data_IF_843153014361
#
_entry.id   IF_843153014361
#
_cell.length_a   1.000
_cell.length_b   1.000
_cell.length_c   1.000
_cell.angle_alpha   90.00
_cell.angle_beta   90.00
_cell.angle_gamma   90.00
#
_symmetry.space_group_name_H-M   'P 1'
#
loop_
_entity.id
_entity.type
_entity.pdbx_description
1 polymer ?
#
# COMPACT_ATOMS: atom_id res chain seq x y z
N UNK A 1 13.13 -23.50 24.15
CA UNK A 1 13.35 -22.48 24.81
C UNK A 1 12.81 -21.34 24.36
N UNK A 2 11.44 -20.73 25.06
CA UNK A 2 10.91 -19.39 23.96
C UNK A 2 11.47 -18.26 24.78
N UNK A 3 11.97 -17.82 23.62
CA UNK A 3 12.73 -16.62 23.85
C UNK A 3 11.12 -16.04 24.17
N UNK A 4 11.19 -15.02 25.41
CA UNK A 4 10.47 -14.00 26.52
C UNK A 4 11.17 -12.75 25.38
N UNK A 5 10.26 -12.87 24.16
CA UNK A 5 10.24 -11.28 23.39
C UNK A 5 9.87 -10.32 24.55
N UNK A 6 10.64 -9.71 24.95
CA UNK A 6 10.43 -8.31 25.78
C UNK A 6 9.30 -7.53 25.31
N UNK A 7 8.65 -6.24 25.78
CA UNK A 7 7.91 -5.25 25.92
C UNK A 7 7.93 -5.19 24.49
N UNK A 8 7.43 -4.68 23.22
CA UNK A 8 7.54 -4.11 21.89
C UNK A 8 7.93 -2.79 21.81
N UNK A 9 7.64 -2.15 23.23
CA UNK A 9 8.21 -1.08 22.96
C UNK A 9 9.43 -0.38 23.52
N UNK A 10 10.11 -1.48 23.68
CA UNK A 10 11.43 -1.54 23.86
C UNK A 10 12.47 -2.08 22.56
N UNK A 11 13.78 -1.44 22.02
CA UNK A 11 14.47 -1.61 20.95
C UNK A 11 15.44 -2.66 21.52
N UNK A 12 14.73 -3.91 20.26
CA UNK A 12 16.16 -5.19 20.84
C UNK A 12 17.41 -4.87 20.70
N UNK A 13 17.52 -3.69 20.07
CA UNK A 13 19.27 -3.74 19.64
C UNK A 13 19.59 -2.70 20.68
N UNK A 14 18.81 -1.71 21.00
CA UNK A 14 19.79 -0.97 22.09
C UNK A 14 18.87 -0.70 23.10
N UNK A 15 18.31 -1.09 23.43
CA UNK A 15 17.17 -0.99 24.83
C UNK A 15 16.36 0.39 25.10
N UNK A 16 16.28 0.97 24.01
CA UNK A 16 15.68 2.53 24.31
C UNK A 16 14.33 2.35 23.97
N UNK A 17 13.69 3.00 25.06
CA UNK A 17 11.93 3.13 24.78
C UNK A 17 11.46 3.92 23.72
N UNK A 18 11.17 2.96 22.70
CA UNK A 18 10.34 3.83 21.44
C UNK A 18 9.31 4.73 21.71
N UNK A 19 8.33 4.43 22.58
CA UNK A 19 7.21 5.50 22.96
C UNK A 19 8.38 6.64 23.34
N UNK A 20 9.21 6.98 23.68
CA UNK A 20 9.93 8.24 23.57
C UNK A 20 11.10 8.70 22.65
N UNK A 21 10.41 7.85 21.23
CA UNK A 21 11.04 8.27 20.06
C UNK A 21 10.32 9.89 19.42
N UNK A 22 11.46 10.50 19.08
CA UNK A 22 10.93 11.52 18.27
C UNK A 22 10.07 11.10 17.00
N UNK A 23 9.19 11.57 16.54
CA UNK A 23 8.11 11.21 15.58
C UNK A 23 8.88 12.08 14.64
N UNK A 24 8.82 10.76 13.45
CA UNK A 24 9.21 12.16 12.14
C UNK A 24 8.24 12.31 11.28
N UNK A 25 7.91 13.93 11.21
CA UNK A 25 7.34 14.57 10.42
C UNK A 25 7.06 14.06 8.71
N UNK A 26 6.00 13.37 8.12
CA UNK A 26 5.73 12.55 7.05
C UNK A 26 5.28 13.79 6.11
N UNK A 27 4.83 13.75 4.89
CA UNK A 27 4.77 14.61 3.72
C UNK A 27 2.97 14.23 3.87
N UNK A 28 2.36 14.94 3.61
CA UNK A 28 0.97 14.97 3.33
C UNK A 28 0.72 14.58 1.69
N UNK A 29 0.89 13.81 0.74
CA UNK A 29 1.10 13.57 -0.41
C UNK A 29 -0.83 14.22 -1.10
N UNK A 30 -1.66 13.59 0.00
CA UNK A 30 -3.66 13.89 -0.61
C UNK A 30 -4.05 13.94 0.73
N UNK A 31 -4.99 15.30 0.73
CA UNK A 31 -5.12 15.87 2.25
C UNK A 31 -6.33 14.68 2.58
N UNK A 32 -7.43 14.02 1.56
CA UNK A 32 -8.54 13.22 1.75
C UNK A 32 -7.77 11.93 1.82
N UNK A 33 -6.80 11.45 0.80
CA UNK A 33 -6.30 10.00 1.41
C UNK A 33 -5.29 9.82 2.62
N UNK A 34 -4.89 11.10 2.64
CA UNK A 34 -4.22 11.35 4.41
C UNK A 34 -6.03 11.12 5.55
N UNK A 35 -6.44 11.85 5.76
CA UNK A 35 -7.64 11.44 6.48
C UNK A 35 -8.04 10.10 6.59
N UNK A 36 -8.24 9.58 5.61
CA UNK A 36 -8.67 7.90 5.45
C UNK A 36 -7.96 7.30 6.14
N UNK A 37 -6.36 7.65 5.88
CA UNK A 37 -5.07 6.77 6.79
C UNK A 37 -5.36 7.06 7.77
N UNK A 38 -5.48 8.15 8.80
CA UNK A 38 -5.92 8.42 10.04
C UNK A 38 -6.86 7.42 10.72
N UNK A 39 -7.91 7.27 9.85
CA UNK A 39 -9.22 6.65 10.31
C UNK A 39 -8.76 5.29 10.13
N UNK A 40 -8.19 4.93 9.28
CA UNK A 40 -7.57 3.17 9.17
C UNK A 40 -6.67 3.03 10.80
N UNK A 41 -5.61 4.21 10.78
CA UNK A 41 -4.91 3.69 11.94
C UNK A 41 -5.32 3.89 13.05
N UNK A 42 -6.82 4.50 13.27
CA UNK A 42 -7.66 4.36 14.83
C UNK A 42 -8.41 3.52 14.66
N UNK A 43 -9.00 3.00 13.49
CA UNK A 43 -9.62 1.45 13.40
C UNK A 43 -8.16 0.48 13.60
N UNK A 44 -7.22 0.54 13.89
CA UNK A 44 -6.44 -0.29 14.28
C UNK A 44 -6.21 -0.41 15.86
N UNK A 45 -6.06 0.83 16.88
CA UNK A 45 -5.95 0.46 17.96
C UNK A 45 -7.16 0.73 18.24
N UNK A 46 -8.78 0.03 17.87
CA UNK A 46 -9.61 0.18 18.32
C UNK A 46 -10.00 -1.55 18.07
N UNK A 47 -9.17 -2.32 17.87
CA UNK A 47 -9.08 -3.53 17.13
C UNK A 47 -10.18 -4.11 15.86
N UNK A 48 -10.31 -3.24 15.34
CA UNK A 48 -11.58 -3.00 14.06
C UNK A 48 -12.63 -3.18 14.18
N UNK A 49 -13.13 -2.64 15.96
CA UNK A 49 -13.92 -2.42 16.41
C UNK A 49 -14.91 -1.51 16.23
N UNK A 50 -16.23 -1.58 15.35
CA UNK A 50 -16.91 -0.46 14.89
C UNK A 50 -16.80 -0.08 13.82
N UNK A 51 -15.77 -0.90 12.75
CA UNK A 51 -15.40 -0.20 11.03
C UNK A 51 -15.26 -1.67 10.19
N UNK A 52 -16.50 -1.62 9.74
CA UNK A 52 -16.08 -2.84 8.74
C UNK A 52 -15.69 -2.62 7.56
N UNK A 53 -15.25 -0.91 7.43
CA UNK A 53 -14.37 -0.54 6.04
C UNK A 53 -12.88 -1.34 6.06
N UNK A 54 -12.04 -1.32 7.05
CA UNK A 54 -11.11 -1.51 7.12
C UNK A 54 -10.66 -3.22 7.76
N UNK A 55 -11.33 -4.20 7.19
CA UNK A 55 -11.56 -5.65 7.66
C UNK A 55 -10.08 -6.08 6.89
N UNK A 56 -9.39 -7.49 7.05
CA UNK A 56 -8.53 -7.92 6.08
C UNK A 56 -8.29 -7.88 4.62
N UNK A 57 -9.62 -7.95 3.93
CA UNK A 57 -9.94 -8.00 2.98
C UNK A 57 -9.48 -6.22 2.37
N UNK A 58 -9.89 -5.28 3.05
CA UNK A 58 -8.57 -3.79 2.84
C UNK A 58 -7.25 -4.12 3.05
N UNK A 59 -6.75 -4.47 4.23
CA UNK A 59 -5.41 -4.96 4.42
C UNK A 59 -4.35 -5.34 3.16
N UNK A 60 -4.80 -6.87 2.85
CA UNK A 60 -4.61 -7.56 1.34
C UNK A 60 -4.46 -6.89 0.43
N UNK A 61 -5.61 -5.69 -0.23
CA UNK A 61 -5.65 -5.30 -0.98
C UNK A 61 -3.97 -3.63 -1.18
N UNK A 62 -4.49 -3.15 -0.06
CA UNK A 62 -3.61 -2.08 0.34
C UNK A 62 -1.79 -2.82 0.54
N UNK A 63 -1.74 -4.16 1.09
CA UNK A 63 -0.35 -4.66 0.62
C UNK A 63 0.00 -4.84 -0.58
N UNK A 64 -1.37 -5.21 -1.72
CA UNK A 64 -0.70 -5.58 -2.72
C UNK A 64 -0.18 -4.25 -3.52
N UNK A 65 -0.73 -3.24 -3.06
CA UNK A 65 -0.68 -2.01 -3.61
C UNK A 65 0.80 -1.30 -3.49
N UNK A 66 1.36 -1.56 -2.05
CA UNK A 66 2.45 -1.19 -1.70
C UNK A 66 3.59 -1.86 -2.36
N UNK A 67 3.42 -3.10 -2.42
CA UNK A 67 4.39 -4.15 -3.67
C UNK A 67 4.25 -4.12 -5.03
N UNK A 68 2.86 -3.57 -5.49
CA UNK A 68 2.86 -3.13 -6.88
C UNK A 68 4.11 -1.87 -6.70
N UNK A 69 3.77 -0.65 -6.39
CA UNK A 69 4.41 0.43 -6.04
C UNK A 69 6.12 0.20 -6.10
N UNK A 70 6.60 -0.80 -5.54
CA UNK A 70 7.63 -1.19 -5.16
C UNK A 70 8.17 -2.34 -6.56
N UNK A 71 7.20 -2.33 -7.21
CA UNK A 71 7.78 -3.51 -8.52
C UNK A 71 8.45 -2.96 -9.81
N UNK A 72 9.89 -2.95 -9.80
CA UNK A 72 10.30 -3.01 -11.11
C UNK A 72 10.27 -3.56 -12.51
N UNK A 73 9.64 -5.11 -11.81
CA UNK A 73 9.27 -5.81 -13.17
C UNK A 73 7.42 -5.93 -13.30
N UNK A 74 7.10 -6.02 -12.24
CA UNK A 74 5.36 -6.30 -12.37
C UNK A 74 4.50 -5.17 -13.08
N UNK A 75 5.17 -3.97 -12.19
CA UNK A 75 4.15 -3.01 -12.64
C UNK A 75 5.15 -1.86 -12.74
N UNK A 76 6.09 -1.61 -13.74
CA UNK A 76 7.35 -0.29 -13.10
C UNK A 76 6.77 0.83 -13.75
N UNK A 77 5.80 1.60 -14.48
CA UNK A 77 5.03 2.30 -14.59
C UNK A 77 4.43 3.06 -13.47
N UNK A 78 4.09 1.85 -12.59
CA UNK A 78 2.93 2.61 -11.52
C UNK A 78 2.86 3.25 -10.48
N UNK A 79 4.45 3.13 -9.82
CA UNK A 79 5.03 4.43 -9.16
C UNK A 79 5.21 5.83 -10.04
N UNK A 80 5.29 5.54 -10.89
CA UNK A 80 5.34 7.12 -11.92
C UNK A 80 4.22 7.68 -11.98
N UNK A 81 3.13 7.03 -12.47
CA UNK A 81 1.69 7.32 -12.51
C UNK A 81 1.22 7.69 -11.27
N UNK A 82 1.46 7.27 -10.06
CA UNK A 82 1.26 8.22 -9.02
C UNK A 82 2.00 9.44 -8.27
N UNK A 83 2.75 9.26 -9.01
CA UNK A 83 3.94 10.33 -8.44
C UNK A 83 3.61 11.55 -9.51
N UNK A 84 3.33 11.32 -10.22
CA UNK A 84 2.41 12.26 -11.68
C UNK A 84 1.28 12.79 -11.31
N UNK A 85 0.15 12.28 -10.92
CA UNK A 85 -1.46 12.46 -10.37
C UNK A 85 -1.00 13.37 -8.99
N UNK A 86 -0.18 12.61 -8.27
CA UNK A 86 0.11 13.22 -6.93
C UNK A 86 1.09 14.81 -7.00
N UNK A 87 1.57 14.78 -8.14
CA UNK A 87 2.54 15.81 -8.13
C UNK A 87 3.85 15.95 -7.27
N UNK A 88 3.70 14.77 -6.64
CA UNK A 88 5.47 14.61 -4.93
C UNK A 88 6.43 14.36 -5.62
N UNK A 89 7.41 14.47 -4.76
CA UNK A 89 8.46 14.36 -4.89
C UNK A 89 8.76 13.08 -5.20
N UNK A 90 10.28 12.99 -6.15
CA UNK A 90 10.95 11.61 -6.18
C UNK A 90 11.44 11.01 -4.90
N UNK A 91 11.07 10.41 -3.98
CA UNK A 91 12.14 10.03 -3.35
C UNK A 91 12.88 8.41 -3.79
N UNK A 92 13.84 8.34 -3.22
CA UNK A 92 14.93 8.04 -4.07
C UNK A 92 14.82 6.52 -3.12
N UNK A 93 13.80 5.25 -3.57
CA UNK A 93 13.74 4.25 -3.16
C UNK A 93 14.81 3.01 -3.73
N UNK A 94 15.34 2.32 -2.53
CA UNK A 94 16.47 1.74 -2.59
C UNK A 94 16.01 0.19 -3.76
N UNK A 95 16.90 0.41 -4.94
CA UNK A 95 16.58 -0.83 -5.94
C UNK A 95 16.87 -2.24 -5.04
N UNK A 96 15.97 -2.86 -6.35
CA UNK A 96 16.48 -4.69 -5.81
C UNK A 96 15.19 -4.83 -4.61
N UNK A 97 15.34 -6.17 -4.66
CA UNK A 97 14.42 -7.30 -4.37
C UNK A 97 13.99 -7.03 -2.26
N UNK A 98 14.07 -5.90 -2.14
CA UNK A 98 13.46 -5.56 -0.75
C UNK A 98 12.34 -5.29 -0.55
N UNK A 99 11.85 -5.99 0.20
CA UNK A 99 10.10 -6.82 0.48
C UNK A 99 10.03 -4.87 1.13
N UNK A 100 8.42 -4.72 1.73
CA UNK A 100 7.94 -3.30 1.40
C UNK A 100 8.57 -3.24 3.34
N UNK A 101 8.94 -4.37 4.01
CA UNK A 101 8.61 -3.99 5.48
C UNK A 101 9.78 -4.02 6.04
N UNK A 102 10.97 -3.96 5.20
CA UNK A 102 12.48 -4.41 6.04
C UNK A 102 12.73 -2.72 5.47
N UNK A 103 12.06 -1.66 3.94
CA UNK A 103 12.73 -0.77 4.09
C UNK A 103 12.62 0.75 4.93
N UNK A 104 13.49 1.95 4.79
CA UNK A 104 13.36 2.62 5.88
C UNK A 104 12.15 2.99 6.22
N UNK A 105 12.08 3.93 7.37
CA UNK A 105 10.87 4.58 7.88
C UNK A 105 10.14 5.12 6.88
N UNK A 106 11.17 6.24 6.20
CA UNK A 106 10.41 6.97 4.86
C UNK A 106 10.36 7.08 3.81
N UNK A 107 10.85 5.52 3.17
CA UNK A 107 10.43 4.87 2.39
C UNK A 107 9.16 4.27 2.54
N UNK A 108 8.93 3.50 3.69
CA UNK A 108 7.52 2.87 3.84
C UNK A 108 6.99 3.73 4.25
N UNK A 109 6.93 5.28 4.56
CA UNK A 109 5.85 5.95 4.74
C UNK A 109 5.20 6.96 3.44
N UNK A 110 6.43 6.76 2.30
CA UNK A 110 6.29 7.56 0.57
C UNK A 110 5.29 6.48 0.43
N UNK A 111 5.38 5.32 -0.07
CA UNK A 111 4.46 4.12 -0.46
C UNK A 111 3.60 4.05 0.05
N UNK A 112 3.31 3.81 1.68
CA UNK A 112 1.94 3.95 2.35
C UNK A 112 0.90 5.19 1.51
N UNK A 113 1.28 6.01 1.81
CA UNK A 113 0.77 7.00 1.23
C UNK A 113 0.50 7.51 -0.32
N UNK A 114 1.12 6.75 -1.33
CA UNK A 114 0.58 6.25 -2.19
C UNK A 114 -0.29 5.26 -2.25
N UNK A 115 0.06 3.86 -1.73
CA UNK A 115 -1.44 2.98 -1.63
C UNK A 115 -2.42 3.90 -1.10
N UNK A 116 -2.25 4.26 -0.21
CA UNK A 116 -3.60 5.16 0.50
C UNK A 116 -4.20 5.75 -0.65
N UNK A 117 -3.49 6.17 -1.33
CA UNK A 117 -4.28 7.24 -2.36
C UNK A 117 -4.60 6.44 -3.29
N UNK A 118 -4.37 5.08 -4.04
CA UNK A 118 -5.15 4.38 -4.85
C UNK A 118 -6.34 3.58 -4.27
N UNK A 119 -5.61 3.07 -2.72
CA UNK A 119 -7.28 3.16 -1.83
C UNK A 119 -8.65 3.80 -1.67
N UNK A 120 -8.41 4.97 -1.42
CA UNK A 120 -9.27 6.19 -1.41
C UNK A 120 -10.07 5.78 -2.96
N UNK A 121 -9.96 5.91 -3.42
CA UNK A 121 -10.85 5.66 -4.96
C UNK A 121 -10.26 4.52 -5.63
N UNK A 122 -10.01 3.27 -5.39
CA UNK A 122 -9.94 2.47 -5.39
C UNK A 122 -10.03 1.68 -7.32
N UNK A 123 -11.49 1.66 -7.34
CA UNK A 123 -11.91 1.57 -8.49
C UNK A 123 -10.90 2.63 -9.75
N UNK A 124 -11.45 3.74 -9.68
CA UNK A 124 -11.40 4.59 -10.38
C UNK A 124 -10.12 4.95 -11.04
N UNK A 125 -9.19 4.69 -9.31
CA UNK A 125 -7.51 5.07 -10.23
C UNK A 125 -6.98 3.91 -10.43
N UNK A 126 -7.01 2.76 -9.98
CA UNK A 126 -6.94 0.92 -11.04
C UNK A 126 -7.07 1.26 -12.26
N UNK A 127 -8.40 1.72 -12.54
CA UNK A 127 -8.80 2.05 -14.10
C UNK A 127 -7.71 3.01 -14.65
N UNK A 128 -7.86 4.01 -14.37
CA UNK A 128 -6.88 5.30 -14.55
C UNK A 128 -5.33 4.64 -15.25
N UNK A 129 -4.46 3.93 -14.08
CA UNK A 129 -3.48 3.44 -14.11
C UNK A 129 -3.21 2.31 -15.22
N UNK A 130 -4.96 1.48 -15.77
CA UNK A 130 -4.57 0.50 -16.30
C UNK A 130 -5.08 1.43 -17.90
N UNK A 131 -5.18 2.12 -18.12
CA UNK A 131 -5.60 3.01 -19.07
C UNK A 131 -4.43 3.25 -20.10
N UNK A 132 -3.65 3.87 -18.78
CA UNK A 132 -2.27 4.67 -18.80
C UNK A 132 -1.26 3.66 -19.35
N UNK A 133 -1.89 2.22 -19.30
CA UNK A 133 -0.39 1.14 -19.22
C UNK A 133 0.74 0.87 -18.18
N UNK A 134 -0.03 1.61 -17.33
CA UNK A 134 1.25 1.95 -16.00
C UNK A 134 1.23 0.57 -14.96
N UNK A 135 -0.21 0.14 -14.58
CA UNK A 135 -0.37 -1.24 -14.26
C UNK A 135 -1.22 -2.11 -15.67
N UNK A 136 -0.57 -3.55 -15.40
CA UNK A 136 -1.12 -4.76 -16.19
C UNK A 136 -2.27 -5.55 -15.64
N UNK A 137 -2.89 -6.11 -15.79
CA UNK A 137 -3.95 -7.12 -15.12
C UNK A 137 -3.45 -8.23 -14.34
N UNK A 138 -2.62 -9.19 -14.60
CA UNK A 138 -2.08 -9.61 -14.57
C UNK A 138 -1.01 -9.71 -13.21
N UNK A 139 -0.52 -8.70 -12.75
CA UNK A 139 0.17 -7.83 -12.10
C UNK A 139 -0.79 -7.80 -10.63
N UNK A 140 -2.15 -6.96 -10.76
CA UNK A 140 -3.17 -6.90 -9.68
C UNK A 140 -3.67 -7.73 -9.16
N UNK A 141 -3.53 -9.30 -9.63
CA UNK A 141 -3.95 -10.18 -9.14
C UNK A 141 -2.84 -11.14 -7.87
N UNK A 142 -1.12 -10.94 -9.00
CA UNK A 142 -0.73 -11.54 -8.51
C UNK A 142 -0.06 -11.50 -7.05
N UNK A 143 0.39 -12.93 -6.70
CA UNK A 143 1.13 -13.36 -5.80
C UNK A 143 -0.09 -12.64 -4.44
N UNK A 144 -1.39 -13.19 -4.27
CA UNK A 144 -2.41 -12.49 -3.35
C UNK A 144 -2.87 -14.09 -3.49
N UNK A 145 -2.62 -14.57 -2.28
CA UNK A 145 -3.35 -16.19 -1.72
C UNK A 145 -4.69 -16.74 -1.86
N UNK A 146 -5.19 -15.38 -1.63
CA UNK A 146 -6.85 -15.77 -1.29
C UNK A 146 -7.72 -13.80 -1.54
N UNK A 147 -7.16 -13.61 -2.79
CA UNK A 147 -8.10 -12.13 -3.22
C UNK A 147 -9.67 -12.36 -2.33
N UNK A 148 -9.68 -10.86 -1.75
CA UNK A 148 -11.42 -10.57 -1.88
C UNK A 148 -11.97 -10.34 -3.60
N UNK A 149 -13.15 -11.36 -3.78
CA UNK A 149 -13.55 -11.77 -4.47
C UNK A 149 -14.43 -10.50 -5.51
N UNK A 150 -14.64 -9.18 -4.64
CA UNK A 150 -15.08 -8.05 -5.27
C UNK A 150 -13.70 -7.30 -5.85
N UNK A 151 -12.88 -7.38 -4.89
CA UNK A 151 -11.38 -6.87 -5.93
C UNK A 151 -11.14 -8.01 -7.07
N UNK A 152 -11.30 -9.64 -7.03
CA UNK A 152 -10.76 -10.39 -8.54
C UNK A 152 -12.31 -9.89 -9.96
N UNK A 153 -13.49 -9.39 -9.25
CA UNK A 153 -14.49 -9.65 -9.52
C UNK A 153 -14.62 -7.91 -10.88
N UNK A 154 -13.95 -6.88 -9.83
CA UNK A 154 -13.54 -5.83 -10.40
C UNK A 154 -11.99 -5.68 -11.06
N UNK A 155 -11.06 -6.07 -10.85
CA UNK A 155 -9.64 -6.55 -11.88
C UNK A 155 -9.58 -7.15 -12.79
N UNK A 156 -10.82 -8.27 -13.57
CA UNK A 156 -11.27 -8.93 -14.11
C UNK A 156 -11.91 -8.08 -16.10
N UNK A 157 -12.36 -6.95 -15.48
CA UNK A 157 -12.74 -5.98 -16.37
C UNK A 157 -11.10 -5.56 -16.96
N UNK A 158 -10.77 -5.57 -16.37
CA UNK A 158 -8.91 -5.05 -17.19
C UNK A 158 -8.59 -6.06 -17.69
N UNK A 159 -8.97 -7.54 -17.98
CA UNK A 159 -8.34 -8.83 -19.14
C UNK A 159 -8.59 -8.12 -20.30
N UNK A 160 -7.51 -7.45 -21.56
CA UNK A 160 -7.91 -7.62 -22.84
C UNK A 160 -8.42 -8.65 -23.56
N UNK A 161 -8.22 -9.76 -23.01
CA UNK A 161 -8.95 -10.98 -23.94
C UNK A 161 -10.33 -11.06 -23.95
N UNK A 162 -10.81 -10.66 -23.24
CA UNK A 162 -12.67 -9.91 -23.23
C UNK A 162 -13.24 -8.62 -23.52
N UNK A 163 -11.96 -7.63 -23.73
CA UNK A 163 -12.32 -6.58 -24.09
C UNK A 163 -12.14 -6.56 -25.86
N UNK A 164 -11.69 -6.83 -26.62
CA UNK A 164 -11.93 -7.45 -27.97
C UNK A 164 -12.61 -8.23 -28.71
N UNK A 165 -14.03 -8.66 -27.95
CA UNK A 165 -15.29 -8.93 -27.93
C UNK A 165 -16.71 -8.78 -28.27
N UNK A 166 -16.60 -7.30 -28.69
CA UNK A 166 -17.82 -6.32 -28.51
C UNK A 166 -17.47 -5.56 -29.51
#
# INVERSE_FOLDING_TARGET
MLLLAGPMSICHACGDDLRAALPLTIPILDQKSFLETVEFLKSLESNHRGSFRFGFSFHAILHQQCRLILSERAAPGFREFIRERLNCPDVHLVSGRSSFETRTIVERHQVLGMAMWIMSDLQKRLKLAWESRAVKYNALLKDLDSPPQRFVSFARQFNRSRTKGT
#
